data_IF_841453477741
#
_entry.id   IF_841453477741
#
_cell.length_a   1.000
_cell.length_b   1.000
_cell.length_c   1.000
_cell.angle_alpha   90.00
_cell.angle_beta   90.00
_cell.angle_gamma   90.00
#
_symmetry.space_group_name_H-M   'P 1'
#
loop_
_entity.id
_entity.type
_entity.pdbx_description
1 polymer ?
#
# COMPACT_ATOMS: atom_id res chain seq x y z
N UNK A 1 53.69 26.64 45.48
CA UNK A 1 52.44 25.36 45.85
C UNK A 1 51.16 25.80 45.93
N UNK A 2 50.24 24.60 45.24
CA UNK A 2 48.70 24.40 45.33
C UNK A 2 48.05 25.34 44.41
N UNK A 3 48.03 24.23 43.07
CA UNK A 3 47.41 23.91 41.96
C UNK A 3 45.75 23.32 42.70
N UNK A 4 45.10 24.56 41.94
CA UNK A 4 44.01 24.22 42.41
C UNK A 4 43.34 24.02 41.13
N UNK A 5 42.90 22.08 40.88
CA UNK A 5 42.23 22.44 39.44
C UNK A 5 40.70 22.06 39.64
N UNK A 6 39.87 23.13 38.50
CA UNK A 6 39.20 23.20 38.74
C UNK A 6 38.03 22.44 37.60
N UNK A 7 37.16 20.99 38.00
CA UNK A 7 36.61 19.83 37.00
C UNK A 7 35.41 21.09 36.66
N UNK A 8 35.27 21.62 35.50
CA UNK A 8 34.58 21.52 34.93
C UNK A 8 33.44 20.20 34.21
N UNK A 9 32.28 19.92 34.86
CA UNK A 9 31.64 18.81 34.47
C UNK A 9 30.60 19.36 33.51
N UNK A 10 31.16 19.12 31.77
CA UNK A 10 29.74 19.17 30.85
C UNK A 10 28.96 18.53 31.07
N UNK A 11 27.45 18.28 31.38
CA UNK A 11 26.17 17.77 30.80
C UNK A 11 26.21 17.83 29.68
N UNK A 12 26.46 16.69 29.15
CA UNK A 12 25.91 16.20 27.96
C UNK A 12 25.05 15.96 27.64
N UNK A 13 23.71 17.51 27.20
CA UNK A 13 22.29 16.57 26.80
C UNK A 13 22.65 15.81 25.75
N UNK A 14 22.13 14.89 25.75
CA UNK A 14 21.60 13.86 24.64
C UNK A 14 20.05 14.09 24.50
N UNK A 15 20.09 15.34 22.97
CA UNK A 15 19.34 15.71 22.29
C UNK A 15 18.83 13.99 21.79
N UNK A 16 18.05 13.26 22.63
CA UNK A 16 16.95 12.36 21.78
C UNK A 16 16.44 12.96 20.58
N UNK A 17 16.92 12.68 19.42
CA UNK A 17 16.35 12.76 18.04
C UNK A 17 15.60 11.75 17.91
N UNK A 18 14.13 12.29 18.35
CA UNK A 18 13.30 11.46 18.28
C UNK A 18 12.95 11.04 16.79
N UNK A 19 13.32 10.00 16.48
CA UNK A 19 12.52 9.74 14.63
C UNK A 19 10.88 9.91 14.54
N UNK A 20 10.58 11.54 14.21
CA UNK A 20 9.45 11.51 13.67
C UNK A 20 8.98 10.71 12.62
N UNK A 21 8.77 9.96 12.87
CA UNK A 21 7.61 8.86 11.24
C UNK A 21 7.04 9.87 10.81
N UNK A 22 7.65 10.88 9.86
CA UNK A 22 7.06 11.59 9.29
C UNK A 22 6.32 11.54 8.26
N UNK A 23 4.84 11.66 8.65
CA UNK A 23 4.06 11.66 7.73
C UNK A 23 4.04 12.73 6.54
N UNK A 24 5.05 12.87 6.00
CA UNK A 24 5.08 14.09 5.22
C UNK A 24 4.53 13.60 3.91
N UNK A 25 3.59 15.09 3.63
CA UNK A 25 3.10 15.31 2.19
C UNK A 25 3.76 15.92 1.64
N UNK A 26 4.14 15.53 0.27
CA UNK A 26 5.07 15.90 -0.85
C UNK A 26 4.41 16.59 -1.58
N UNK A 27 5.06 17.98 -1.84
CA UNK A 27 4.15 18.57 -2.73
C UNK A 27 4.71 18.57 -4.02
N UNK A 28 3.59 18.52 -5.14
CA UNK A 28 3.79 18.38 -6.79
C UNK A 28 3.55 20.09 -6.99
N UNK A 29 4.40 20.40 -7.30
CA UNK A 29 3.99 22.37 -8.28
C UNK A 29 4.86 22.20 -9.47
N UNK A 30 3.61 22.58 -10.45
CA UNK A 30 4.08 22.88 -11.66
C UNK A 30 4.09 24.79 -12.46
N UNK A 31 4.82 24.92 -13.39
CA UNK A 31 5.01 25.91 -13.49
C UNK A 31 3.66 27.29 -14.30
N UNK A 32 2.56 26.85 -14.29
CA UNK A 32 1.38 27.48 -13.91
C UNK A 32 1.09 27.88 -13.03
N UNK A 33 1.22 27.37 -12.29
CA UNK A 33 1.06 27.60 -10.05
C UNK A 33 0.34 26.44 -10.03
N UNK A 34 -0.23 25.43 -10.37
CA UNK A 34 -0.90 24.79 -9.68
C UNK A 34 0.33 23.45 -9.09
N UNK A 35 -0.69 23.35 -8.21
CA UNK A 35 -0.02 22.82 -6.61
C UNK A 35 -1.06 21.79 -5.76
N UNK A 36 -0.68 20.67 -5.56
CA UNK A 36 -1.23 19.52 -4.92
C UNK A 36 -0.11 18.96 -4.03
N UNK A 37 -0.85 18.62 -2.57
CA UNK A 37 -0.40 17.13 -2.01
C UNK A 37 0.06 16.44 -1.64
N UNK A 38 0.84 15.33 -2.09
CA UNK A 38 0.76 13.89 -2.11
C UNK A 38 1.25 13.12 -1.15
N UNK A 39 -0.04 12.60 -0.38
CA UNK A 39 0.50 11.48 0.81
C UNK A 39 0.27 10.64 0.48
N UNK A 40 1.36 9.59 1.08
CA UNK A 40 1.30 8.20 1.34
C UNK A 40 1.64 7.18 2.50
N UNK A 41 0.55 6.51 2.80
CA UNK A 41 0.63 6.01 3.93
C UNK A 41 -0.32 4.38 3.74
N UNK A 42 0.75 3.48 4.78
CA UNK A 42 -0.56 2.15 4.16
C UNK A 42 -2.05 2.54 4.78
N UNK A 43 -2.89 1.60 4.04
CA UNK A 43 -3.86 1.84 4.52
C UNK A 43 -4.31 1.34 5.85
N UNK A 44 -5.53 1.98 6.58
CA UNK A 44 -6.21 1.96 7.65
C UNK A 44 -7.11 0.78 7.43
N UNK A 45 -7.17 0.06 8.57
CA UNK A 45 -8.27 -1.18 8.39
C UNK A 45 -9.29 -1.17 8.39
N UNK A 46 -10.24 0.45 8.70
CA UNK A 46 -11.29 0.81 8.12
C UNK A 46 -11.43 1.25 6.94
N UNK A 47 -10.46 1.16 6.06
CA UNK A 47 -10.14 1.48 5.09
C UNK A 47 -10.09 0.28 4.05
N UNK A 48 -9.35 -0.85 4.57
CA UNK A 48 -9.22 -2.10 4.07
C UNK A 48 -9.99 -3.39 4.72
N UNK A 49 -11.67 -2.83 4.20
CA UNK A 49 -12.38 -4.23 4.99
C UNK A 49 -11.97 -4.68 6.52
N UNK A 50 -11.74 -3.50 7.50
CA UNK A 50 -10.42 -4.31 8.61
C UNK A 50 -9.38 -5.14 8.44
N UNK A 51 -8.68 -4.87 7.56
CA UNK A 51 -7.60 -5.62 7.87
C UNK A 51 -6.32 -4.32 7.59
N UNK A 52 -5.18 -4.80 8.19
CA UNK A 52 -3.77 -4.33 8.26
C UNK A 52 -3.21 -4.48 7.15
N UNK A 53 -3.28 -3.35 6.33
CA UNK A 53 -2.27 -3.51 4.92
C UNK A 53 -0.39 -3.95 5.13
N UNK A 54 -0.74 -4.87 4.11
CA UNK A 54 0.56 -5.47 3.54
C UNK A 54 1.70 -4.50 3.33
N UNK A 55 2.64 -4.42 4.89
CA UNK A 55 4.23 -3.60 4.65
C UNK A 55 5.19 -4.64 4.10
N UNK A 56 5.07 -5.43 4.21
CA UNK A 56 6.20 -6.59 3.44
C UNK A 56 5.72 -7.69 2.44
N UNK A 57 6.05 -8.20 1.43
CA UNK A 57 5.05 -9.99 0.64
C UNK A 57 5.28 -10.18 2.36
N UNK A 58 3.63 -10.92 2.06
CA UNK A 58 2.58 -11.91 2.76
C UNK A 58 2.67 -12.92 2.00
N UNK A 59 2.64 -14.17 2.33
CA UNK A 59 2.43 -15.31 1.91
C UNK A 59 1.34 -16.23 3.09
N UNK A 60 0.42 -16.49 1.99
CA UNK A 60 -0.75 -17.06 2.68
C UNK A 60 -1.08 -18.80 1.96
N UNK A 61 -0.42 -19.54 2.55
CA UNK A 61 -0.54 -20.94 2.36
C UNK A 61 -2.23 -21.44 2.71
N UNK A 62 -2.47 -23.02 2.37
CA UNK A 62 -3.51 -23.66 2.98
C UNK A 62 -3.15 -23.89 4.53
N UNK A 63 -2.15 -24.20 5.04
CA UNK A 63 -1.93 -24.33 6.77
C UNK A 63 -2.39 -22.92 7.61
N UNK A 64 -2.63 -21.74 6.81
CA UNK A 64 -2.40 -20.80 7.55
C UNK A 64 -4.52 -20.58 7.72
N UNK A 65 -5.02 -20.90 7.07
CA UNK A 65 -6.74 -21.16 6.77
C UNK A 65 -7.13 -22.34 7.74
N UNK A 66 -6.33 -23.09 8.14
CA UNK A 66 -6.48 -24.35 9.52
C UNK A 66 -6.38 -23.43 10.50
N UNK A 67 -5.57 -22.61 10.58
CA UNK A 67 -4.86 -21.76 11.94
C UNK A 67 -6.29 -20.41 12.32
N UNK A 68 -6.74 -19.71 11.05
CA UNK A 68 -7.59 -18.87 11.04
C UNK A 68 -9.13 -18.90 10.93
N UNK A 69 -9.43 -20.12 10.98
CA UNK A 69 -10.89 -20.56 10.55
C UNK A 69 -11.26 -21.69 10.86
N UNK A 70 -12.50 -21.21 11.99
CA UNK A 70 -13.19 -22.52 12.58
C UNK A 70 -13.44 -23.84 12.27
N UNK A 71 -13.23 -25.09 12.48
CA UNK A 71 -14.09 -26.39 11.21
C UNK A 71 -14.99 -26.57 10.88
N UNK A 72 -15.92 -25.49 11.51
CA UNK A 72 -17.40 -25.69 10.89
C UNK A 72 -17.51 -25.20 9.42
N UNK A 73 -16.59 -23.63 9.74
CA UNK A 73 -16.16 -23.07 7.95
C UNK A 73 -15.31 -23.70 6.86
N UNK A 74 -14.61 -24.26 7.58
CA UNK A 74 -13.20 -25.18 7.05
C UNK A 74 -14.18 -26.77 6.39
N UNK A 75 -15.48 -27.42 6.98
CA UNK A 75 -16.33 -28.17 6.58
C UNK A 75 -17.06 -27.62 5.49
N UNK A 76 -17.62 -26.31 5.61
CA UNK A 76 -18.84 -26.08 4.66
C UNK A 76 -18.24 -25.16 3.40
N UNK A 77 -16.56 -25.10 3.25
CA UNK A 77 -16.02 -24.30 2.44
C UNK A 77 -15.52 -25.30 1.46
N UNK A 78 -15.15 -26.68 2.11
CA UNK A 78 -14.56 -27.73 1.84
C UNK A 78 -16.00 -28.83 0.76
N UNK A 79 -16.85 -28.61 1.55
CA UNK A 79 -18.35 -29.61 1.27
C UNK A 79 -18.92 -28.95 0.01
N UNK A 80 -18.90 -27.79 -0.56
CA UNK A 80 -19.01 -26.73 -1.31
C UNK A 80 -20.17 -26.19 -1.02
N UNK A 81 -20.39 -25.60 0.55
CA UNK A 81 -22.11 -24.93 1.13
C UNK A 81 -21.99 -23.78 1.63
N UNK A 82 -20.86 -23.28 1.73
CA UNK A 82 -20.78 -22.03 1.62
C UNK A 82 -20.45 -21.51 0.82
N UNK A 83 -21.49 -20.07 0.44
CA UNK A 83 -21.17 -19.32 -1.03
C UNK A 83 -19.93 -18.72 -0.83
N UNK A 84 -19.00 -18.83 -2.03
CA UNK A 84 -17.55 -18.25 -1.65
C UNK A 84 -17.18 -16.67 -1.70
N UNK A 85 -18.80 -15.90 -1.29
CA UNK A 85 -18.75 -14.59 -1.50
C UNK A 85 -18.68 -14.10 0.52
N UNK A 86 -18.28 -15.09 1.29
CA UNK A 86 -18.35 -14.21 2.87
C UNK A 86 -16.51 -14.76 2.88
N UNK A 87 -16.16 -15.98 3.05
CA UNK A 87 -14.94 -16.20 3.46
C UNK A 87 -13.35 -15.42 2.32
N UNK A 88 -13.03 -14.37 2.83
CA UNK A 88 -11.98 -13.92 1.98
C UNK A 88 -10.24 -14.45 2.39
N UNK A 89 -9.77 -14.92 1.52
CA UNK A 89 -8.09 -15.75 1.88
C UNK A 89 -7.49 -14.45 2.58
N UNK A 90 -7.74 -12.98 2.01
CA UNK A 90 -6.99 -12.10 2.18
C UNK A 90 -7.03 -11.78 3.56
N UNK A 91 -8.34 -11.92 4.32
CA UNK A 91 -7.95 -11.65 5.78
C UNK A 91 -6.75 -12.90 6.73
N UNK A 92 -6.31 -13.68 6.17
CA UNK A 92 -5.41 -14.76 6.56
C UNK A 92 -4.35 -14.17 7.20
N UNK A 93 -3.46 -14.38 8.10
CA UNK A 93 -1.86 -13.51 8.46
C UNK A 93 -1.23 -14.26 8.09
N UNK A 94 -0.96 -15.49 7.42
CA UNK A 94 0.29 -15.77 6.27
C UNK A 94 1.41 -15.60 7.40
N UNK A 95 2.64 -15.53 6.71
CA UNK A 95 3.86 -15.66 6.74
C UNK A 95 3.98 -14.11 5.99
N UNK A 96 4.84 -13.15 6.74
CA UNK A 96 5.89 -12.22 6.15
C UNK A 96 7.18 -12.47 5.50
N UNK A 97 7.65 -12.28 4.15
CA UNK A 97 9.26 -12.47 4.21
C UNK A 97 9.79 -10.86 4.00
N UNK A 98 10.56 -10.97 4.59
CA UNK A 98 11.56 -10.00 5.54
C UNK A 98 12.15 -9.17 4.62
N UNK A 99 12.64 -10.00 3.33
CA UNK A 99 13.63 -9.44 2.69
C UNK A 99 12.99 -8.21 1.31
N UNK A 100 11.47 -8.47 1.32
CA UNK A 100 10.74 -7.57 0.56
C UNK A 100 9.53 -6.62 1.10
N UNK A 101 10.14 -5.63 1.79
CA UNK A 101 9.35 -4.32 1.59
C UNK A 101 8.00 -3.79 0.88
N UNK A 102 7.40 -3.70 1.24
CA UNK A 102 5.82 -3.03 -0.21
C UNK A 102 6.38 -2.28 -0.83
N UNK A 103 6.41 -2.27 -1.99
CA UNK A 103 7.43 -1.04 -3.37
C UNK A 103 6.39 -0.05 -3.81
N UNK A 104 5.52 0.21 -3.02
CA UNK A 104 4.47 1.30 -3.72
C UNK A 104 5.09 2.77 -3.40
N UNK A 105 5.76 3.03 -2.28
CA UNK A 105 6.20 4.07 -2.02
C UNK A 105 7.28 4.35 -2.82
N UNK A 106 8.11 3.74 -2.90
CA UNK A 106 9.38 3.66 -3.77
C UNK A 106 9.45 3.16 -5.22
N UNK A 107 8.72 2.97 -5.68
CA UNK A 107 8.36 2.33 -7.20
C UNK A 107 7.19 3.57 -7.76
N UNK A 108 6.20 3.15 -7.31
CA UNK A 108 4.80 3.24 -7.89
C UNK A 108 4.40 5.74 -7.50
N UNK A 109 4.83 5.79 -5.95
CA UNK A 109 4.81 7.34 -5.71
C UNK A 109 5.70 8.10 -6.52
N UNK A 110 6.58 8.09 -7.23
CA UNK A 110 7.75 8.85 -7.52
C UNK A 110 7.11 8.76 -8.87
N UNK A 111 6.76 8.08 -9.72
CA UNK A 111 6.41 8.28 -10.90
C UNK A 111 4.76 8.59 -10.79
N UNK A 112 4.04 8.63 -9.74
CA UNK A 112 2.44 8.77 -9.67
C UNK A 112 2.95 10.49 -9.69
N UNK A 113 3.49 11.14 -9.07
CA UNK A 113 3.73 12.32 -8.97
C UNK A 113 4.36 13.01 -10.38
N UNK A 114 5.20 12.65 -11.29
CA UNK A 114 5.22 12.77 -12.93
C UNK A 114 3.16 12.70 -13.47
N UNK A 115 2.74 11.66 -13.42
CA UNK A 115 1.74 11.97 -13.90
C UNK A 115 0.67 13.00 -13.59
N UNK A 116 0.61 13.26 -12.12
CA UNK A 116 -0.14 14.35 -11.59
C UNK A 116 0.24 15.90 -11.88
N UNK A 117 1.63 16.00 -11.84
CA UNK A 117 2.17 16.82 -12.53
C UNK A 117 1.81 17.41 -13.77
N UNK A 118 2.26 16.36 -15.00
CA UNK A 118 1.87 16.68 -16.56
C UNK A 118 0.00 17.20 -16.58
N UNK A 119 -1.07 16.18 -15.12
CA UNK A 119 -2.53 16.52 -15.54
C UNK A 119 -2.36 18.18 -15.16
N UNK A 120 -1.75 18.58 -13.87
CA UNK A 120 -2.09 20.04 -13.56
C UNK A 120 -1.20 20.94 -14.23
N UNK A 121 -0.36 20.89 -15.06
CA UNK A 121 0.19 21.56 -16.36
C UNK A 121 -0.73 21.75 -17.19
N UNK A 122 -1.73 20.70 -17.55
CA UNK A 122 -2.37 20.77 -18.70
C UNK A 122 -4.01 21.54 -17.73
N UNK A 123 -3.98 21.08 -16.79
CA UNK A 123 -5.67 21.04 -16.57
C UNK A 123 -5.93 22.06 -15.19
N UNK A 124 -5.00 22.51 -14.44
CA UNK A 124 -4.53 23.18 -12.94
C UNK A 124 -5.16 24.43 -13.18
N UNK A 125 -4.59 24.77 -14.27
CA UNK A 125 -4.77 26.76 -14.61
C UNK A 125 -4.64 27.12 -13.39
N UNK A 126 -3.32 27.39 -12.51
CA UNK A 126 -3.17 28.00 -11.52
C UNK A 126 -3.41 27.29 -10.28
N UNK A 127 -4.25 26.46 -10.24
CA UNK A 127 -5.16 26.28 -8.86
C UNK A 127 -4.58 25.31 -7.83
N UNK A 128 -4.30 25.80 -6.56
CA UNK A 128 -3.97 25.31 -5.36
C UNK A 128 -4.93 24.12 -4.83
N UNK A 129 -4.56 23.00 -5.04
CA UNK A 129 -5.52 22.63 -4.02
C UNK A 129 -5.45 22.17 -2.62
N UNK A 130 -6.09 22.49 -1.74
CA UNK A 130 -6.07 22.52 0.12
C UNK A 130 -6.01 21.05 0.58
N UNK A 131 -6.91 20.15 0.06
CA UNK A 131 -6.66 18.70 -0.17
C UNK A 131 -5.83 17.93 -0.66
N UNK A 132 -4.92 16.84 0.26
CA UNK A 132 -4.32 16.36 -0.31
C UNK A 132 -4.72 14.89 -1.32
N UNK A 133 -3.88 14.54 -2.47
CA UNK A 133 -3.95 13.10 -2.73
C UNK A 133 -3.64 12.16 -2.05
N UNK A 134 -4.13 10.99 -1.44
CA UNK A 134 -3.70 10.07 -0.74
C UNK A 134 -3.25 9.12 -1.42
N UNK A 135 -2.07 8.63 -1.63
CA UNK A 135 -1.74 6.83 -2.17
C UNK A 135 -1.35 5.46 -0.75
N UNK A 136 -2.44 5.06 -0.86
CA UNK A 136 -2.32 4.04 0.17
C UNK A 136 -2.12 2.66 0.07
N UNK A 137 -0.83 2.14 0.02
CA UNK A 137 -0.95 0.36 -0.53
C UNK A 137 -2.19 -0.53 0.27
N UNK A 138 -2.76 -1.11 0.30
CA UNK A 138 -2.87 -2.36 0.92
C UNK A 138 -3.13 -3.53 0.93
N UNK A 139 -2.83 -3.87 -0.17
CA UNK A 139 -2.40 -5.32 -0.22
C UNK A 139 -1.22 -6.22 -1.24
N UNK A 140 -0.73 -6.62 -0.72
CA UNK A 140 0.92 -7.04 -1.55
C UNK A 140 1.01 -8.83 -1.12
N UNK A 141 0.30 -9.20 -1.50
CA UNK A 141 0.06 -11.42 -1.00
C UNK A 141 0.32 -12.07 -2.01
N UNK A 142 1.07 -13.35 -1.93
CA UNK A 142 1.03 -14.07 -2.53
C UNK A 142 0.16 -15.32 -1.80
N UNK A 143 -0.85 -15.93 -2.48
CA UNK A 143 -2.30 -16.69 -1.83
C UNK A 143 -2.68 -17.68 -2.59
N UNK A 144 -2.36 -19.00 -2.26
CA UNK A 144 -2.92 -20.19 -2.67
C UNK A 144 -4.53 -20.13 -2.97
N UNK A 145 -4.70 -20.90 -4.42
CA UNK A 145 -5.90 -20.74 -4.81
C UNK A 145 -6.99 -22.29 -4.55
N UNK A 146 -6.67 -23.39 -4.33
CA UNK A 146 -7.43 -24.47 -4.30
C UNK A 146 -6.87 -24.83 -2.41
N UNK A 147 -8.02 -25.40 -1.81
CA UNK A 147 -7.56 -25.57 -0.11
C UNK A 147 -7.30 -26.96 -0.28
N UNK A 148 -7.60 -28.14 -1.37
CA UNK A 148 -7.69 -29.27 -1.23
C UNK A 148 -6.53 -30.12 -2.14
N UNK A 149 -5.62 -29.18 -3.02
CA UNK A 149 -5.00 -29.71 -3.60
C UNK A 149 -3.61 -29.08 -2.90
N UNK A 150 -2.58 -29.88 -2.62
CA UNK A 150 -1.52 -29.98 -2.55
C UNK A 150 -0.35 -28.67 -3.23
N UNK A 151 -0.38 -29.28 -4.92
CA UNK A 151 0.10 -28.35 -5.75
C UNK A 151 -0.49 -27.33 -6.24
N UNK A 152 -1.47 -26.34 -5.44
CA UNK A 152 -1.77 -25.74 -5.64
C UNK A 152 -0.86 -24.38 -6.56
N UNK A 153 -1.94 -23.96 -7.18
CA UNK A 153 -0.66 -22.52 -8.16
C UNK A 153 -1.11 -21.25 -6.66
N UNK A 154 -0.53 -20.21 -6.19
CA UNK A 154 -0.76 -18.85 -6.07
C UNK A 154 -0.65 -17.77 -6.56
N UNK A 155 -1.29 -16.83 -6.31
CA UNK A 155 -1.87 -15.66 -6.96
C UNK A 155 -1.17 -14.93 -6.30
N UNK A 156 -0.79 -13.98 -7.02
CA UNK A 156 0.36 -12.54 -6.80
C UNK A 156 -0.68 -11.63 -6.62
N UNK A 157 -1.36 -11.12 -5.57
CA UNK A 157 -2.32 -9.80 -5.51
C UNK A 157 -1.85 -8.73 -5.12
N UNK A 158 -2.12 -7.37 -5.33
CA UNK A 158 -1.21 -6.33 -5.58
C UNK A 158 -3.05 -5.13 -5.34
N UNK A 159 -2.96 -4.59 -4.75
CA UNK A 159 -4.30 -3.21 -4.47
C UNK A 159 -3.21 -2.13 -3.36
N UNK A 160 -3.61 -1.10 -4.20
CA UNK A 160 -3.43 0.61 -3.93
C UNK A 160 -5.01 1.60 -3.97
N UNK A 161 -4.80 1.87 -2.69
CA UNK A 161 -6.19 3.24 -3.26
C UNK A 161 -5.96 4.45 -3.25
N UNK A 162 -6.28 5.11 -4.40
CA UNK A 162 -5.59 6.04 -4.05
C UNK A 162 -7.08 7.44 -3.98
N UNK A 163 -7.28 8.25 -3.09
CA UNK A 163 -8.39 8.98 -2.15
C UNK A 163 -7.82 10.20 -1.95
N UNK A 164 -8.58 11.42 -2.25
CA UNK A 164 -8.55 12.70 -1.69
C UNK A 164 -10.40 13.45 -1.87
N UNK A 165 -10.11 14.28 -0.32
CA UNK A 165 -11.32 14.73 -0.35
C UNK A 165 -11.54 16.00 -1.22
N UNK A 166 -13.36 16.27 -1.59
CA UNK A 166 -13.34 16.75 -2.48
C UNK A 166 -13.43 18.53 -2.27
N UNK A 167 -13.04 19.40 -2.29
CA UNK A 167 -12.39 20.73 -2.18
C UNK A 167 -13.50 21.10 -1.39
N UNK A 168 -13.32 22.06 -0.46
CA UNK A 168 -14.88 22.32 0.16
C UNK A 168 -15.38 21.51 1.07
N UNK A 169 -14.84 20.10 1.20
CA UNK A 169 -15.45 18.93 1.75
C UNK A 169 -15.42 19.50 3.18
N UNK A 170 -16.30 18.95 4.17
CA UNK A 170 -15.78 18.59 5.84
C UNK A 170 -15.46 17.59 5.85
N UNK A 171 -15.39 17.07 7.16
CA UNK A 171 -14.82 15.60 7.84
C UNK A 171 -15.85 14.32 7.45
N UNK A 172 -17.29 14.75 7.33
CA UNK A 172 -17.61 13.98 6.49
C UNK A 172 -18.03 13.52 5.13
N UNK A 173 -17.63 14.52 4.61
CA UNK A 173 -17.82 14.44 3.13
C UNK A 173 -17.18 13.36 2.53
N UNK A 174 -17.83 12.59 1.51
CA UNK A 174 -17.15 10.89 0.86
C UNK A 174 -16.09 11.51 0.08
N UNK A 175 -14.98 10.65 0.02
CA UNK A 175 -13.93 10.83 -0.69
C UNK A 175 -14.32 10.39 -2.29
N UNK A 176 -13.45 11.51 -2.76
CA UNK A 176 -13.39 11.45 -4.54
C UNK A 176 -12.13 10.20 -4.53
N UNK A 177 -12.35 8.70 -5.11
CA UNK A 177 -11.32 7.36 -4.65
C UNK A 177 -11.98 6.65 -5.85
N UNK A 178 -10.21 6.14 -5.89
CA UNK A 178 -10.35 5.08 -7.01
C UNK A 178 -9.45 4.05 -6.52
N UNK A 179 -9.58 2.68 -6.40
CA UNK A 179 -8.71 1.68 -6.34
C UNK A 179 -8.33 1.02 -7.40
N UNK A 180 -7.09 0.51 -7.46
CA UNK A 180 -5.80 0.00 -8.14
C UNK A 180 -6.14 -1.43 -7.55
N UNK A 181 -6.49 -2.49 -8.40
CA UNK A 181 -6.20 -4.19 -8.38
C UNK A 181 -6.32 -4.85 -8.94
N UNK A 182 -5.00 -4.79 -10.09
CA UNK A 182 -4.51 -5.35 -11.08
C UNK A 182 -5.24 -7.01 -11.20
N UNK A 183 -5.34 -7.77 -12.18
CA UNK A 183 -5.84 -9.41 -12.33
C UNK A 183 -4.78 -9.99 -11.75
N UNK A 184 -4.52 -11.03 -10.97
CA UNK A 184 -3.74 -11.48 -10.31
C UNK A 184 -3.17 -12.64 -11.43
N UNK A 185 -1.88 -12.86 -10.98
CA UNK A 185 -0.90 -13.89 -11.83
C UNK A 185 -0.63 -14.87 -11.33
N UNK A 186 -0.85 -16.10 -11.68
CA UNK A 186 -0.91 -17.34 -11.02
C UNK A 186 0.49 -17.87 -11.58
N UNK A 187 1.46 -18.61 -10.65
CA UNK A 187 2.58 -19.45 -10.53
C UNK A 187 2.74 -20.38 -9.60
N UNK A 188 3.62 -21.39 -8.98
CA UNK A 188 3.56 -22.46 -8.63
C UNK A 188 4.62 -21.29 -7.13
N UNK A 189 4.50 -21.83 -5.48
CA UNK A 189 5.49 -21.19 -4.68
C UNK A 189 6.81 -20.99 -5.19
N UNK A 190 6.99 -22.41 -5.68
CA UNK A 190 8.72 -22.38 -5.66
C UNK A 190 9.14 -21.17 -7.07
N UNK A 191 7.99 -21.51 -8.26
CA UNK A 191 8.66 -21.01 -9.05
C UNK A 191 8.39 -19.16 -8.86
N UNK A 192 7.64 -19.06 -7.50
CA UNK A 192 7.73 -17.47 -6.86
C UNK A 192 8.68 -16.79 -6.05
N UNK A 193 9.12 -17.79 -5.58
CA UNK A 193 10.22 -17.83 -4.75
C UNK A 193 11.64 -17.79 -5.69
N UNK A 194 11.64 -18.40 -6.79
CA UNK A 194 12.96 -18.60 -7.34
C UNK A 194 13.74 -17.08 -7.64
N UNK A 195 14.74 -17.11 -7.43
CA UNK A 195 16.24 -16.44 -7.85
C UNK A 195 15.86 -15.24 -6.77
N UNK A 196 15.28 -15.08 -5.51
CA UNK A 196 15.29 -14.05 -4.58
C UNK A 196 13.85 -13.64 -5.33
N UNK A 197 13.07 -14.07 -4.78
CA UNK A 197 11.18 -13.37 -5.70
C UNK A 197 11.41 -12.69 -7.05
N UNK A 198 12.73 -12.59 -8.17
CA UNK A 198 12.77 -12.05 -8.81
C UNK A 198 11.03 -11.64 -9.67
N UNK A 199 10.45 -13.08 -9.85
CA UNK A 199 9.10 -12.69 -10.79
C UNK A 199 8.36 -12.08 -9.77
N UNK A 200 8.33 -11.91 -8.13
CA UNK A 200 7.30 -11.63 -7.83
C UNK A 200 7.49 -10.07 -7.99
N UNK A 201 9.17 -9.00 -8.22
CA UNK A 201 9.78 -7.99 -8.24
C UNK A 201 9.33 -7.86 -9.87
N UNK A 202 8.93 -8.30 -10.37
CA UNK A 202 8.66 -7.91 -12.23
C UNK A 202 7.06 -7.84 -11.95
N UNK A 203 6.63 -8.81 -11.43
CA UNK A 203 5.10 -8.60 -11.87
C UNK A 203 4.71 -7.58 -10.91
N UNK A 204 4.68 -7.07 -9.82
CA UNK A 204 4.34 -6.17 -8.65
C UNK A 204 4.86 -4.77 -9.74
N UNK A 205 6.21 -4.81 -10.67
CA UNK A 205 6.22 -3.63 -11.19
C UNK A 205 5.20 -3.54 -12.63
N UNK A 206 4.69 -4.47 -12.92
CA UNK A 206 4.21 -4.54 -14.12
C UNK A 206 2.25 -4.12 -13.42
N UNK A 207 1.81 -4.15 -12.33
CA UNK A 207 1.00 -3.99 -11.65
C UNK A 207 0.79 -2.88 -11.24
N UNK A 208 1.97 -1.91 -10.87
CA UNK A 208 2.07 -0.64 -10.51
C UNK A 208 2.19 0.07 -11.57
N UNK A 209 2.76 -0.37 -12.84
CA UNK A 209 2.54 0.44 -14.28
C UNK A 209 1.08 0.48 -14.84
N UNK A 210 0.35 -0.36 -14.70
CA UNK A 210 -0.56 -0.57 -14.58
C UNK A 210 -1.96 0.38 -14.28
N UNK A 211 -1.24 0.58 -12.67
CA UNK A 211 -1.92 1.37 -11.80
C UNK A 211 -1.65 3.00 -11.92
N UNK A 212 -0.73 3.22 -12.75
CA UNK A 212 -0.27 4.40 -12.68
C UNK A 212 -1.13 5.01 -14.28
N UNK A 213 -1.08 3.76 -15.00
CA UNK A 213 -2.40 4.36 -16.22
C UNK A 213 -3.58 4.47 -16.00
N UNK A 214 -4.40 3.58 -14.91
CA UNK A 214 -5.06 3.93 -14.56
C UNK A 214 -5.50 5.47 -13.94
N UNK A 215 -4.75 5.78 -12.94
CA UNK A 215 -4.50 6.94 -12.09
C UNK A 215 -4.33 8.10 -13.40
N UNK A 216 -3.79 8.14 -14.38
CA UNK A 216 -3.84 9.59 -15.75
C UNK A 216 -5.76 9.48 -16.02
N UNK A 217 -6.03 8.33 -15.93
CA UNK A 217 -8.08 8.25 -16.56
C UNK A 217 -8.88 8.70 -15.35
N UNK A 218 -8.18 9.03 -13.92
CA UNK A 218 -9.24 8.85 -12.74
C UNK A 218 -8.81 10.69 -12.20
N UNK A 219 -7.42 10.90 -12.83
CA UNK A 219 -7.16 12.53 -12.23
C UNK A 219 -8.50 13.59 -12.45
N UNK A 220 -9.13 13.62 -13.11
CA UNK A 220 -9.62 14.60 -13.61
C UNK A 220 -11.56 14.25 -12.75
N UNK A 221 -11.62 13.01 -12.02
CA UNK A 221 -12.37 12.91 -11.02
C UNK A 221 -11.60 13.40 -9.48
N UNK A 222 -10.36 12.82 -9.60
CA UNK A 222 -10.00 12.66 -8.09
C UNK A 222 -9.34 14.42 -7.51
N UNK A 223 -9.15 14.74 -8.80
CA UNK A 223 -9.13 16.64 -8.76
C UNK A 223 -9.98 17.31 -9.31
N UNK A 224 -11.29 17.29 -8.66
CA UNK A 224 -11.81 18.44 -8.61
C UNK A 224 -11.70 19.91 -7.98
N UNK A 225 -12.27 20.75 -8.16
CA UNK A 225 -11.69 21.72 -7.47
C UNK A 225 -12.87 22.20 -6.50
#
# INVERSE_FOLDING_TARGET
>A
MKKVLRVSMASSMLLLTACSSTNNVEKVTVANGSNIGVKTFFALPENNNNQYADTKLRIVTQADTGVGVGLSVLTSVLAGGLSASTFSKDTLKGSSVDSLPEPTKSYLVPKAKVVIADWLQKNGAGYSYKNNLNITPARWLLVYQELSKSDTQFELRYAVTFYKRPEGGNMFSAFDQFKCSPTPRSASLTQWQASDYAMVKQVTTEYMDDCLSQLDGQLTSLLKR
#
